data_IF_986178794437
#
_entry.id   IF_986178794437
#
_cell.length_a   1.000
_cell.length_b   1.000
_cell.length_c   1.000
_cell.angle_alpha   90.00
_cell.angle_beta   90.00
_cell.angle_gamma   90.00
#
_symmetry.space_group_name_H-M   'P 1'
#
loop_
_entity.id
_entity.type
_entity.pdbx_description
1 polymer ?
#
# COMPACT_ATOMS: atom_id res chain seq x y z
N UNK A 1 11.09 -36.69 14.45
CA UNK A 1 10.13 -35.52 14.12
C UNK A 1 10.51 -34.47 13.76
N UNK A 2 10.45 -34.16 12.24
CA UNK A 2 11.06 -33.23 11.42
C UNK A 2 10.46 -33.11 10.18
N UNK A 3 9.91 -33.67 9.41
CA UNK A 3 9.17 -33.93 8.23
C UNK A 3 8.47 -32.17 7.88
N UNK A 4 7.19 -31.87 9.18
CA UNK A 4 6.51 -31.27 8.70
C UNK A 4 6.68 -29.89 8.84
N UNK A 5 7.93 -29.53 9.41
CA UNK A 5 8.43 -28.18 9.48
C UNK A 5 8.83 -28.07 8.20
N UNK A 6 9.95 -28.46 7.20
CA UNK A 6 10.45 -28.97 6.26
C UNK A 6 9.48 -28.77 5.19
N UNK A 7 8.47 -29.31 4.80
CA UNK A 7 7.25 -29.15 4.00
C UNK A 7 6.42 -27.74 3.89
N UNK A 8 5.86 -26.98 5.43
CA UNK A 8 5.40 -25.85 5.57
C UNK A 8 6.23 -24.83 4.72
N UNK A 9 7.77 -24.74 5.01
CA UNK A 9 8.58 -24.03 4.45
C UNK A 9 8.93 -24.08 3.06
N UNK A 10 8.69 -25.13 2.38
CA UNK A 10 8.99 -25.43 0.96
C UNK A 10 7.72 -25.64 0.40
N UNK A 11 6.40 -25.51 0.91
CA UNK A 11 4.97 -25.12 0.53
C UNK A 11 4.97 -23.37 0.33
N UNK A 12 5.46 -22.64 1.54
CA UNK A 12 5.59 -21.41 2.00
C UNK A 12 6.33 -20.63 0.98
N UNK A 13 7.58 -21.29 0.00
CA UNK A 13 8.31 -21.04 -0.61
C UNK A 13 7.73 -20.56 -1.59
N UNK A 14 6.99 -22.10 -2.47
CA UNK A 14 6.59 -22.01 -3.37
C UNK A 14 5.22 -21.15 -4.18
N UNK A 15 4.16 -21.23 -2.98
CA UNK A 15 3.60 -20.51 -3.12
C UNK A 15 3.84 -18.82 -2.86
N UNK A 16 4.74 -18.02 -2.58
CA UNK A 16 5.31 -17.14 -2.54
C UNK A 16 6.19 -16.93 -4.01
N UNK A 17 6.71 -17.66 -4.52
CA UNK A 17 7.13 -17.61 -6.43
C UNK A 17 5.89 -17.24 -7.18
N UNK A 18 4.65 -17.97 -6.52
CA UNK A 18 3.65 -17.71 -7.89
C UNK A 18 2.86 -16.39 -7.53
N UNK A 19 2.92 -16.23 -6.02
CA UNK A 19 2.23 -14.82 -5.61
C UNK A 19 2.99 -13.25 -6.36
N UNK A 20 4.11 -13.94 -6.46
CA UNK A 20 5.17 -12.40 -7.09
C UNK A 20 4.76 -11.33 -8.11
N UNK A 21 3.95 -10.15 -7.59
CA UNK A 21 3.49 -9.42 -8.88
C UNK A 21 4.91 -9.35 -9.63
N UNK A 22 4.48 -9.34 -11.28
CA UNK A 22 5.40 -9.48 -12.78
C UNK A 22 6.02 -7.23 -12.15
N UNK A 23 7.26 -7.14 -13.16
CA UNK A 23 7.50 -5.68 -12.94
C UNK A 23 6.61 -5.05 -13.77
N UNK A 24 5.20 -5.09 -13.68
CA UNK A 24 4.23 -4.48 -14.27
C UNK A 24 3.57 -4.10 -13.57
N UNK A 25 2.91 -5.19 -12.75
CA UNK A 25 2.07 -5.08 -11.40
C UNK A 25 2.89 -4.39 -10.26
N UNK A 26 4.45 -4.30 -10.31
CA UNK A 26 5.26 -3.55 -9.28
C UNK A 26 4.93 -2.21 -9.71
N UNK A 27 5.31 -1.82 -10.97
CA UNK A 27 5.23 -0.46 -11.51
C UNK A 27 3.93 0.33 -10.99
N UNK A 28 2.21 -0.70 -11.68
CA UNK A 28 1.15 0.08 -11.07
C UNK A 28 1.07 0.09 -9.58
N UNK A 29 1.38 -0.85 -8.80
CA UNK A 29 1.40 -0.52 -7.49
C UNK A 29 1.96 0.58 -6.97
N UNK A 30 3.16 0.84 -7.54
CA UNK A 30 4.24 1.98 -7.61
C UNK A 30 3.46 3.32 -7.86
N UNK A 31 3.20 3.24 -8.89
CA UNK A 31 1.83 4.46 -9.38
C UNK A 31 1.00 4.92 -8.71
N UNK A 32 0.09 3.93 -8.69
CA UNK A 32 -1.01 4.62 -7.42
C UNK A 32 -0.66 4.74 -5.89
N UNK A 33 0.14 4.66 -5.19
CA UNK A 33 1.25 5.49 -4.27
C UNK A 33 1.59 7.08 -4.52
N UNK A 34 2.50 7.02 -5.80
CA UNK A 34 2.70 8.41 -6.58
C UNK A 34 1.61 9.18 -6.79
N UNK A 35 0.88 8.95 -7.18
CA UNK A 35 -0.79 9.71 -7.84
C UNK A 35 -1.48 9.72 -6.77
N UNK A 36 -1.67 8.92 -5.96
CA UNK A 36 -2.41 9.38 -4.15
C UNK A 36 -1.47 10.54 -3.97
N UNK A 37 -0.29 10.59 -3.73
CA UNK A 37 0.79 11.83 -2.74
C UNK A 37 0.42 13.53 -4.10
N UNK A 38 0.53 12.48 -5.32
CA UNK A 38 0.43 13.75 -5.89
C UNK A 38 -0.91 15.11 -6.22
N UNK A 39 -1.88 13.81 -6.14
CA UNK A 39 -3.62 14.68 -5.61
C UNK A 39 -3.69 15.35 -4.67
N UNK A 40 -3.15 14.84 -3.65
CA UNK A 40 -3.33 15.13 -2.28
C UNK A 40 -1.98 16.14 -1.81
N UNK A 41 -1.05 16.93 -2.31
CA UNK A 41 -0.05 17.39 -1.90
C UNK A 41 0.55 17.72 -2.80
N UNK A 42 0.34 19.70 -2.95
CA UNK A 42 0.75 20.33 -4.10
C UNK A 42 2.68 20.54 -4.11
N UNK A 43 2.90 20.56 -2.52
CA UNK A 43 4.32 21.52 -3.23
C UNK A 43 5.15 19.82 -2.76
N UNK A 44 6.22 19.96 -3.65
CA UNK A 44 7.02 18.54 -4.59
C UNK A 44 8.36 18.44 -3.48
N UNK A 45 8.98 19.43 -2.66
CA UNK A 45 9.87 19.06 -1.57
C UNK A 45 8.92 17.96 -0.20
N UNK A 46 7.76 18.29 -0.39
CA UNK A 46 6.62 17.70 0.75
C UNK A 46 6.12 15.66 -0.15
N UNK A 47 5.86 16.02 -0.97
CA UNK A 47 5.61 14.81 -1.83
C UNK A 47 7.25 13.76 -1.84
N UNK A 48 7.87 14.53 -1.84
CA UNK A 48 9.36 13.53 -1.50
C UNK A 48 9.29 13.17 -0.36
N UNK A 49 9.07 14.05 0.35
CA UNK A 49 8.90 13.28 1.61
C UNK A 49 8.29 12.79 2.36
N UNK A 50 7.40 12.42 1.90
CA UNK A 50 6.50 11.68 1.97
C UNK A 50 6.39 10.19 1.55
N UNK A 51 7.09 10.33 0.21
CA UNK A 51 7.04 8.76 -0.49
C UNK A 51 8.31 8.48 0.20
N UNK A 52 9.63 9.22 0.39
CA UNK A 52 10.76 8.65 0.69
C UNK A 52 11.33 8.39 2.62
N UNK A 53 10.60 8.71 3.55
CA UNK A 53 10.42 9.16 4.75
C UNK A 53 9.94 8.09 5.60
N UNK A 54 10.65 7.04 6.59
CA UNK A 54 9.87 6.47 7.44
C UNK A 54 9.68 6.77 9.01
N UNK A 55 8.14 7.49 9.30
CA UNK A 55 7.95 8.43 10.36
C UNK A 55 7.52 7.03 10.98
N UNK A 56 7.59 7.08 12.27
CA UNK A 56 6.19 6.18 13.38
C UNK A 56 5.17 6.87 13.28
N UNK A 57 3.96 5.87 13.83
CA UNK A 57 2.46 6.19 13.19
C UNK A 57 2.36 6.59 14.59
N UNK A 58 1.98 7.82 14.09
CA UNK A 58 1.20 9.33 15.34
C UNK A 58 0.10 9.05 14.97
N UNK A 59 -0.26 8.90 14.15
CA UNK A 59 -2.22 9.28 14.63
C UNK A 59 -2.64 7.89 13.88
N UNK A 60 -3.07 6.97 14.99
CA UNK A 60 -3.36 5.18 14.85
C UNK A 60 -4.80 5.82 14.64
N UNK A 61 -5.34 6.59 14.52
CA UNK A 61 -6.75 5.92 14.03
C UNK A 61 -7.26 6.67 12.22
N UNK A 62 -6.16 7.79 12.23
CA UNK A 62 -6.03 8.10 10.67
C UNK A 62 -5.52 6.68 9.87
N UNK A 63 -4.28 6.77 10.52
CA UNK A 63 -3.85 4.57 9.91
C UNK A 63 -4.74 3.64 9.60
N UNK A 64 -4.85 3.63 10.73
CA UNK A 64 -6.39 2.42 10.71
C UNK A 64 -7.48 2.55 9.28
N UNK A 65 -7.50 3.52 9.63
CA UNK A 65 -9.09 4.04 8.23
C UNK A 65 -8.40 4.36 7.02
N UNK A 66 -7.42 4.62 6.94
CA UNK A 66 -6.45 4.92 5.81
C UNK A 66 -5.75 3.71 5.05
N UNK A 67 -5.39 2.31 5.82
CA UNK A 67 -5.26 1.05 5.47
C UNK A 67 -6.07 0.51 5.02
N UNK A 68 -7.31 0.70 5.90
CA UNK A 68 -8.65 -0.04 5.78
C UNK A 68 -9.40 0.13 4.13
N UNK A 69 -9.16 1.11 3.98
CA UNK A 69 -9.76 2.21 2.78
C UNK A 69 -8.75 1.65 1.56
N UNK A 70 -7.57 1.92 2.03
CA UNK A 70 -6.98 1.49 0.83
C UNK A 70 -6.67 -0.37 0.35
N UNK A 71 -6.89 -0.91 1.43
CA UNK A 71 -7.08 -2.38 0.77
C UNK A 71 -8.18 -2.99 0.27
N UNK A 72 -9.30 -2.11 0.32
CA UNK A 72 -10.70 -2.46 0.45
C UNK A 72 -11.18 -2.04 -0.94
N UNK A 73 -10.00 -0.53 -1.29
CA UNK A 73 -10.68 0.02 -2.83
C UNK A 73 -9.28 -0.10 -3.63
N UNK A 74 -8.54 -0.41 -3.25
CA UNK A 74 -7.28 -0.07 -4.27
C UNK A 74 -6.34 -1.28 -4.14
N UNK A 75 -5.84 -1.87 -3.31
CA UNK A 75 -4.97 -3.26 -3.64
C UNK A 75 -5.34 -3.97 -2.28
N UNK A 76 -5.83 -5.63 -2.56
CA UNK A 76 -5.60 -6.42 -1.77
C UNK A 76 -4.23 -7.35 -1.37
N UNK A 77 -3.82 -6.44 -0.56
CA UNK A 77 -2.25 -7.04 0.35
C UNK A 77 -2.10 -8.81 0.33
N UNK A 78 -3.41 -9.07 0.45
CA UNK A 78 -3.48 -10.48 0.62
C UNK A 78 -2.94 -11.21 -0.86
N UNK A 79 -3.20 -10.45 -1.82
CA UNK A 79 -2.77 -11.15 -3.01
C UNK A 79 -1.49 -10.42 -3.48
N UNK A 80 -1.28 -9.43 -3.01
CA UNK A 80 -0.26 -8.48 -3.78
C UNK A 80 0.77 -7.61 -2.41
N UNK A 81 1.69 -8.73 -1.64
CA UNK A 81 2.32 -8.35 -0.25
C UNK A 81 3.01 -7.14 -0.64
N UNK A 82 3.90 -6.99 -2.03
CA UNK A 82 4.12 -6.29 -2.52
C UNK A 82 4.18 -4.76 -2.37
N UNK A 83 3.00 -4.30 -2.09
CA UNK A 83 2.03 -3.19 -1.90
C UNK A 83 2.46 -2.70 -0.02
N UNK A 84 2.66 -3.80 0.77
CA UNK A 84 3.07 -3.22 1.89
C UNK A 84 3.98 -2.53 1.80
N UNK A 85 5.46 -2.63 1.13
CA UNK A 85 6.23 -2.18 0.86
C UNK A 85 6.07 -0.61 1.30
N UNK A 86 5.05 -0.14 0.95
CA UNK A 86 4.44 1.53 0.58
C UNK A 86 3.85 1.70 1.39
N UNK A 87 3.22 1.23 3.05
CA UNK A 87 2.72 1.34 3.85
C UNK A 87 3.08 2.87 4.62
N UNK A 88 4.38 2.63 4.80
CA UNK A 88 5.12 3.98 4.81
C UNK A 88 4.28 5.32 4.47
N UNK A 89 4.18 5.34 3.65
CA UNK A 89 3.78 6.70 2.59
C UNK A 89 2.17 6.71 2.59
N UNK A 90 1.47 5.94 3.54
CA UNK A 90 0.08 5.78 3.75
C UNK A 90 0.16 6.82 5.57
N UNK A 91 0.92 6.21 6.06
CA UNK A 91 1.50 6.53 7.06
C UNK A 91 1.79 8.43 7.23
N UNK A 92 2.91 8.99 6.64
CA UNK A 92 3.08 9.99 6.41
C UNK A 92 2.11 10.97 5.80
N UNK A 93 1.06 10.54 5.01
CA UNK A 93 0.21 11.15 4.20
C UNK A 93 -0.61 11.65 5.68
N UNK A 94 -0.99 10.65 6.75
CA UNK A 94 -1.50 10.86 7.78
C UNK A 94 -1.12 11.88 8.71
N UNK A 95 0.32 11.72 9.25
CA UNK A 95 0.76 13.15 9.74
C UNK A 95 0.65 14.15 8.61
N UNK A 96 0.57 14.39 7.61
CA UNK A 96 0.51 15.63 6.60
C UNK A 96 -0.73 16.29 6.62
N UNK A 97 -1.79 15.47 6.80
CA UNK A 97 -2.95 16.24 6.89
C UNK A 97 -4.08 15.68 7.79
N UNK A 98 -3.32 14.99 8.93
CA UNK A 98 -3.99 15.07 9.93
C UNK A 98 -5.71 14.48 10.24
N UNK A 99 -5.92 13.88 8.72
CA UNK A 99 -7.41 13.75 8.45
C UNK A 99 -7.67 12.41 7.93
N UNK A 100 -7.99 11.39 7.64
CA UNK A 100 -8.32 10.25 6.75
C UNK A 100 -9.35 10.57 5.79
N UNK A 101 -9.83 11.32 5.79
CA UNK A 101 -11.46 11.59 4.92
C UNK A 101 -10.56 12.42 3.57
N UNK A 102 -9.88 13.19 3.60
CA UNK A 102 -9.55 13.44 2.16
C UNK A 102 -8.57 12.32 1.28
N UNK A 103 -7.91 11.67 2.45
CA UNK A 103 -7.42 10.59 1.44
C UNK A 103 -8.16 9.64 0.90
N UNK A 104 -9.06 9.11 1.90
CA UNK A 104 -10.20 7.98 1.63
C UNK A 104 -10.68 8.16 0.34
N UNK A 105 -11.28 9.83 0.59
CA UNK A 105 -11.64 10.36 -0.98
C UNK A 105 -10.69 10.41 -2.49
N UNK A 106 -9.41 10.81 -1.87
CA UNK A 106 -8.49 10.29 -3.49
C UNK A 106 -8.26 8.85 -3.63
N UNK A 107 -8.48 8.12 -2.86
CA UNK A 107 -8.54 6.75 -2.86
C UNK A 107 -9.62 6.22 -3.83
N UNK A 108 -10.95 6.85 -3.23
CA UNK A 108 -11.97 6.19 -4.30
C UNK A 108 -12.22 6.73 -5.53
N UNK A 109 -11.34 8.45 -6.08
CA UNK A 109 -11.01 8.61 -6.77
C UNK A 109 -9.93 8.04 -8.23
N UNK A 110 -9.10 7.66 -7.54
CA UNK A 110 -7.74 7.28 -8.44
C UNK A 110 -8.11 5.93 -8.29
N UNK A 111 -8.70 5.19 -7.05
CA UNK A 111 -8.90 3.89 -7.95
C UNK A 111 -9.97 3.51 -7.91
N UNK A 112 -11.11 4.18 -8.55
CA UNK A 112 -12.25 3.76 -8.96
C UNK A 112 -12.18 2.62 -10.56
N UNK A 113 -11.05 3.50 -11.32
CA UNK A 113 -10.42 2.69 -12.26
C UNK A 113 -9.44 1.66 -12.33
N UNK A 114 -8.86 1.52 -11.16
CA UNK A 114 -8.09 0.11 -11.20
C UNK A 114 -8.98 -0.71 -11.67
N UNK A 115 -7.89 -1.66 -12.28
CA UNK A 115 -7.83 -2.87 -12.51
C UNK A 115 -8.97 -3.67 -11.38
N UNK A 116 -9.70 -4.75 -11.44
CA UNK A 116 -10.12 -5.64 -10.62
C UNK A 116 -8.85 -6.83 -10.09
N UNK A 117 -8.11 -6.84 -11.31
CA UNK A 117 -7.10 -7.35 -10.93
C UNK A 117 -6.28 -7.34 -9.21
N UNK A 118 -6.24 -6.53 -9.13
CA UNK A 118 -5.59 -5.68 -7.67
C UNK A 118 -6.53 -5.61 -6.79
N UNK A 119 -7.68 -6.48 -6.51
CA UNK A 119 -9.16 -6.50 -5.49
C UNK A 119 -9.17 -7.60 -5.11
#
# INVERSE_FOLDING_TARGET
>A
MGSNSVVIEFVCAQLVSTLKPNDEDRRNIESLYVNLVDELISNANDRTRILERYDPVKNLDCHDDVVRAFTSVCINWNKFEYALKYTNVLNNLCTQLDDARPIVNAMKKICSSTNSRFL
#
